data_IF_335520135590
#
_entry.id   IF_335520135590
#
_cell.length_a   1.000
_cell.length_b   1.000
_cell.length_c   1.000
_cell.angle_alpha   90.00
_cell.angle_beta   90.00
_cell.angle_gamma   90.00
#
_symmetry.space_group_name_H-M   'P 1'
#
loop_
_entity.id
_entity.type
_entity.pdbx_description
1 polymer ?
#
# COMPACT_ATOMS: atom_id res chain seq x y z
N UNK A 1 5.60 17.89 -6.08
CA UNK A 1 5.65 16.75 -5.09
C UNK A 1 6.17 15.60 -6.36
N UNK A 2 7.21 15.17 -6.09
CA UNK A 2 7.58 13.80 -7.35
C UNK A 2 6.82 12.74 -6.47
N UNK A 3 7.12 12.08 -5.50
CA UNK A 3 6.31 11.13 -5.30
C UNK A 3 5.96 10.73 -3.64
N UNK A 4 5.46 10.25 -3.51
CA UNK A 4 4.72 9.94 -1.68
C UNK A 4 4.83 8.15 -1.28
N UNK A 5 5.49 8.17 -0.11
CA UNK A 5 5.40 6.82 0.34
C UNK A 5 4.68 6.31 0.84
N UNK A 6 3.93 5.31 1.16
CA UNK A 6 2.85 5.19 2.11
C UNK A 6 2.42 3.64 1.65
N UNK A 7 1.77 2.81 2.89
CA UNK A 7 1.15 1.40 3.21
C UNK A 7 0.57 1.00 2.34
N UNK A 8 0.38 -0.03 1.93
CA UNK A 8 -0.62 -0.83 0.82
C UNK A 8 -2.34 -1.35 1.71
N UNK A 9 -2.98 0.06 2.02
CA UNK A 9 -4.20 0.47 2.56
C UNK A 9 -4.74 1.42 1.73
N UNK A 10 -6.13 0.54 1.77
CA UNK A 10 -7.42 1.34 0.68
C UNK A 10 -7.35 2.91 1.44
N UNK A 11 -7.07 3.30 2.43
CA UNK A 11 -7.19 4.69 3.02
C UNK A 11 -6.43 5.48 2.40
N UNK A 12 -4.97 4.47 2.04
CA UNK A 12 -3.43 5.50 1.01
C UNK A 12 -4.47 6.19 -0.18
N UNK A 13 -5.36 5.34 -0.95
CA UNK A 13 -5.68 5.03 -2.19
C UNK A 13 -6.71 6.59 -2.07
N UNK A 14 -7.44 6.85 -1.24
CA UNK A 14 -8.08 7.58 -1.17
C UNK A 14 -7.24 9.34 -1.00
N UNK A 15 -6.67 9.07 0.22
CA UNK A 15 -5.78 10.27 0.40
C UNK A 15 -4.85 10.36 -0.31
N UNK A 16 -4.27 9.90 -1.47
CA UNK A 16 -3.37 10.13 -2.84
C UNK A 16 -4.40 10.85 -4.01
N UNK A 17 -5.70 10.73 -3.86
CA UNK A 17 -6.57 10.94 -4.79
C UNK A 17 -6.72 12.32 -4.23
N UNK A 18 -7.31 12.74 -2.88
CA UNK A 18 -7.51 13.95 -2.35
C UNK A 18 -6.11 14.90 -2.33
N UNK A 19 -4.65 14.42 -2.45
CA UNK A 19 -3.64 15.03 -2.69
C UNK A 19 -3.40 15.37 -4.02
N UNK A 20 -4.10 14.95 -4.76
CA UNK A 20 -3.79 15.17 -6.29
C UNK A 20 -4.77 16.31 -6.49
N UNK A 21 -6.11 16.65 -5.80
CA UNK A 21 -6.94 17.60 -6.09
C UNK A 21 -6.13 19.21 -4.98
N UNK A 22 -5.71 19.08 -3.75
CA UNK A 22 -5.16 19.77 -3.35
C UNK A 22 -3.70 20.06 -3.14
N UNK A 23 -2.89 19.64 -4.34
CA UNK A 23 -1.13 19.77 -4.54
C UNK A 23 -0.96 20.28 -6.12
N UNK A 24 -0.92 21.12 -6.55
CA UNK A 24 -0.97 21.88 -8.40
C UNK A 24 0.77 20.72 -8.27
N UNK A 25 0.51 20.16 -9.27
CA UNK A 25 1.54 19.18 -10.21
C UNK A 25 1.67 17.85 -9.40
N UNK A 26 0.71 17.22 -8.53
CA UNK A 26 0.97 16.45 -7.74
C UNK A 26 0.45 15.33 -8.81
N UNK A 27 1.20 14.16 -9.63
CA UNK A 27 0.53 13.14 -10.35
C UNK A 27 -0.14 12.45 -9.81
N UNK A 28 -0.94 12.41 -8.73
CA UNK A 28 -1.94 11.51 -7.81
C UNK A 28 -1.27 10.01 -8.03
N UNK A 29 -2.21 9.48 -8.25
CA UNK A 29 -1.70 7.83 -7.73
C UNK A 29 -0.39 7.04 -8.81
N UNK A 30 -0.18 7.92 -9.90
CA UNK A 30 1.03 7.75 -10.48
C UNK A 30 2.40 7.91 -10.00
N UNK A 31 2.31 8.90 -8.50
CA UNK A 31 3.23 9.57 -7.83
C UNK A 31 3.31 8.87 -6.30
N UNK A 32 2.51 7.72 -6.12
CA UNK A 32 2.46 6.70 -5.18
C UNK A 32 3.61 5.87 -5.33
N UNK A 33 4.36 5.79 -4.35
CA UNK A 33 5.11 4.10 -4.02
C UNK A 33 4.70 3.48 -3.15
N UNK A 34 4.13 2.22 -3.30
CA UNK A 34 4.02 1.17 -2.09
C UNK A 34 5.09 1.18 -0.82
N UNK A 35 5.16 1.40 0.42
CA UNK A 35 6.64 1.24 1.67
C UNK A 35 7.02 -0.28 1.27
N UNK A 36 7.78 -0.65 0.66
CA UNK A 36 8.91 -1.60 0.65
C UNK A 36 8.63 -2.91 1.77
N UNK A 37 9.46 -2.35 2.52
CA UNK A 37 8.85 -3.17 3.85
C UNK A 37 7.35 -3.67 3.69
N UNK A 38 6.34 -3.35 3.58
CA UNK A 38 5.21 -3.70 3.91
C UNK A 38 4.71 -4.70 2.75
N UNK A 39 5.57 -4.64 1.44
CA UNK A 39 5.28 -5.38 0.50
C UNK A 39 5.71 -6.60 0.79
N UNK A 40 6.95 -6.80 1.46
CA UNK A 40 8.28 -8.15 2.07
C UNK A 40 7.65 -8.48 2.82
N UNK A 41 6.30 -7.54 3.99
CA UNK A 41 5.79 -8.19 5.38
C UNK A 41 4.69 -9.31 4.02
N UNK A 42 3.79 -8.76 3.18
CA UNK A 42 2.80 -9.35 2.69
C UNK A 42 2.86 -10.37 1.98
N UNK A 43 4.29 -10.42 0.93
CA UNK A 43 4.95 -11.94 0.50
C UNK A 43 5.46 -12.70 1.64
N UNK A 44 5.69 -12.41 2.52
CA UNK A 44 6.40 -13.58 3.73
C UNK A 44 5.09 -14.17 4.39
N UNK A 45 4.02 -13.66 4.32
CA UNK A 45 2.41 -13.67 4.75
C UNK A 45 2.09 -14.28 4.17
N UNK A 46 2.18 -14.31 2.74
CA UNK A 46 1.57 -15.19 1.71
C UNK A 46 2.04 -16.62 1.61
N UNK A 47 3.41 -16.50 1.87
CA UNK A 47 4.16 -17.43 1.55
C UNK A 47 3.80 -18.47 2.44
N UNK A 48 4.13 -17.91 3.42
CA UNK A 48 3.70 -18.92 4.84
C UNK A 48 2.44 -19.31 4.98
N UNK A 49 1.32 -19.07 4.90
CA UNK A 49 0.00 -19.23 4.51
C UNK A 49 -0.27 -20.90 4.09
N UNK A 50 0.51 -21.33 3.10
CA UNK A 50 0.47 -22.81 2.84
C UNK A 50 1.14 -23.88 4.07
N UNK A 51 0.79 -23.25 5.69
CA UNK A 51 1.56 -23.93 6.73
C UNK A 51 0.75 -23.44 7.75
N UNK A 52 -0.30 -22.81 7.42
CA UNK A 52 -1.23 -22.67 8.41
C UNK A 52 -2.34 -23.95 8.68
N UNK A 53 -2.14 -24.51 9.70
CA UNK A 53 -2.97 -25.12 10.63
C UNK A 53 -4.71 -24.71 10.87
N UNK A 54 -5.16 -25.20 10.09
CA UNK A 54 -6.50 -25.29 9.98
C UNK A 54 -7.20 -24.52 11.29
N UNK A 55 -7.90 -23.62 11.66
CA UNK A 55 -8.12 -23.02 12.78
C UNK A 55 -9.98 -23.93 13.62
N UNK A 56 -9.35 -24.57 14.83
CA UNK A 56 -10.32 -25.25 15.26
C UNK A 56 -12.13 -24.18 15.28
N UNK A 57 -13.01 -25.54 14.55
CA UNK A 57 -13.90 -24.56 14.75
C UNK A 57 -14.74 -24.34 16.03
#
# INVERSE_FOLDING_TARGET
MLSVTCDNASANDVMVDELAELIDGFSGQVARTRCFAHVVNLVAKSLLRQFDVPKAK
#
